data_IF_943205495641
#
_entry.id   IF_943205495641
#
_cell.length_a   1.000
_cell.length_b   1.000
_cell.length_c   1.000
_cell.angle_alpha   90.00
_cell.angle_beta   90.00
_cell.angle_gamma   90.00
#
_symmetry.space_group_name_H-M   'P 1'
#
loop_
_entity.id
_entity.type
_entity.pdbx_description
1 polymer ?
#
# COMPACT_ATOMS: atom_id res chain seq x y z
N UNK A 1 8.86 38.06 54.18
CA UNK A 1 9.75 37.70 52.85
C UNK A 1 8.24 37.73 52.03
N UNK A 2 8.79 38.61 50.56
CA UNK A 2 7.18 38.85 49.64
C UNK A 2 6.52 37.62 49.41
N UNK A 3 5.50 37.61 48.96
CA UNK A 3 4.62 35.49 48.23
C UNK A 3 5.01 36.38 46.32
N UNK A 4 5.30 37.30 46.32
CA UNK A 4 5.77 37.09 44.48
C UNK A 4 6.94 36.57 43.98
N UNK A 5 7.78 36.14 45.46
CA UNK A 5 9.01 35.21 44.71
C UNK A 5 8.71 34.02 44.26
N UNK A 6 7.24 33.50 45.01
CA UNK A 6 6.81 32.09 44.45
C UNK A 6 6.35 31.69 43.18
N UNK A 7 5.68 33.05 42.85
CA UNK A 7 4.69 32.69 41.44
C UNK A 7 6.04 32.68 40.83
N UNK A 8 6.84 33.30 40.07
CA UNK A 8 7.79 33.45 39.65
C UNK A 8 8.84 32.17 39.28
N UNK A 9 8.26 31.05 40.07
CA UNK A 9 9.16 30.39 39.90
C UNK A 9 8.00 28.94 39.44
N UNK A 10 6.81 29.04 39.35
CA UNK A 10 6.09 28.27 38.68
C UNK A 10 5.71 28.66 37.73
N UNK A 11 6.26 29.55 36.83
CA UNK A 11 6.20 29.33 35.01
C UNK A 11 7.36 28.90 34.72
N UNK A 12 8.32 28.17 35.31
CA UNK A 12 9.28 27.52 34.51
C UNK A 12 9.32 25.94 33.90
N UNK A 13 8.32 25.56 34.06
CA UNK A 13 8.21 24.01 34.29
C UNK A 13 7.66 23.50 32.42
N UNK A 14 7.21 24.55 31.54
CA UNK A 14 7.42 24.04 30.12
C UNK A 14 8.18 23.76 29.10
N UNK A 15 9.64 22.72 29.91
CA UNK A 15 10.46 22.01 29.19
C UNK A 15 9.99 21.00 28.64
N UNK A 16 9.88 21.18 27.07
CA UNK A 16 9.77 20.29 26.20
C UNK A 16 10.71 19.01 25.78
N UNK A 17 10.78 18.32 26.51
CA UNK A 17 11.91 17.40 25.83
C UNK A 17 11.44 16.90 24.41
N UNK A 18 12.38 17.26 23.64
CA UNK A 18 12.39 16.90 22.60
C UNK A 18 12.81 15.29 22.29
N UNK A 19 12.32 14.28 21.66
CA UNK A 19 12.93 12.56 21.63
C UNK A 19 13.67 13.01 20.46
N UNK A 20 15.06 12.77 20.94
CA UNK A 20 15.87 13.12 19.81
C UNK A 20 16.60 11.91 20.02
N UNK A 21 16.36 10.69 19.34
CA UNK A 21 17.53 9.85 19.14
C UNK A 21 18.43 9.72 17.82
N UNK A 22 19.80 9.20 18.41
CA UNK A 22 21.17 8.84 17.64
C UNK A 22 21.57 7.32 17.11
N UNK A 23 21.87 6.88 16.32
CA UNK A 23 22.36 5.87 16.10
C UNK A 23 22.87 5.59 15.18
N UNK A 24 23.40 4.21 14.78
CA UNK A 24 23.97 3.52 13.65
C UNK A 24 23.27 2.45 13.01
N UNK A 25 22.90 1.75 11.99
CA UNK A 25 22.08 0.83 11.37
C UNK A 25 23.00 0.35 10.59
N UNK A 26 23.11 -1.36 11.05
CA UNK A 26 24.32 -2.33 10.40
C UNK A 26 23.76 -3.45 10.09
N UNK A 27 23.99 -3.42 8.86
CA UNK A 27 23.39 -5.07 7.99
C UNK A 27 23.73 -6.27 9.02
N UNK A 28 22.73 -7.23 9.64
CA UNK A 28 23.16 -8.19 11.04
C UNK A 28 24.01 -9.61 10.51
N UNK A 29 24.45 -9.68 8.94
CA UNK A 29 24.95 -10.65 8.50
C UNK A 29 26.73 -10.19 8.69
N UNK A 30 26.71 -9.18 7.99
CA UNK A 30 28.38 -8.65 8.08
C UNK A 30 28.92 -7.66 9.09
N UNK A 31 27.46 -6.83 9.58
CA UNK A 31 27.88 -5.67 10.27
C UNK A 31 28.21 -4.67 9.83
N UNK A 32 28.01 -4.50 8.03
CA UNK A 32 28.62 -3.39 7.35
C UNK A 32 27.35 -2.23 7.64
N UNK A 33 27.97 -1.07 7.66
CA UNK A 33 27.09 0.50 7.95
C UNK A 33 26.48 0.44 6.86
N UNK A 34 25.03 1.15 7.34
CA UNK A 34 23.89 0.82 5.90
C UNK A 34 23.61 2.54 6.10
N UNK A 35 23.78 2.82 4.64
CA UNK A 35 23.24 4.17 4.24
C UNK A 35 21.72 3.92 3.24
N UNK A 36 21.03 4.94 3.32
CA UNK A 36 19.64 5.25 2.97
C UNK A 36 18.64 4.47 3.64
N UNK A 37 18.89 4.37 4.54
CA UNK A 37 17.35 3.47 5.96
C UNK A 37 16.94 4.71 6.16
N UNK A 38 15.31 4.50 5.88
CA UNK A 38 14.63 5.50 6.18
C UNK A 38 14.26 5.08 7.89
N UNK A 39 14.14 6.19 8.22
CA UNK A 39 13.55 6.46 10.10
C UNK A 39 12.83 7.67 10.12
N UNK A 40 11.56 6.92 10.74
CA UNK A 40 10.46 7.68 10.53
C UNK A 40 8.82 7.54 10.64
N UNK A 41 8.23 8.42 10.91
CA UNK A 41 6.66 7.77 11.64
C UNK A 41 5.82 8.89 11.13
N UNK A 42 4.88 9.07 11.35
CA UNK A 42 3.91 9.87 10.17
C UNK A 42 3.79 11.28 10.06
N UNK A 43 4.72 11.97 11.03
CA UNK A 43 5.07 13.13 10.79
C UNK A 43 6.71 13.50 10.47
N UNK A 44 7.74 12.91 11.31
CA UNK A 44 8.90 13.33 11.12
C UNK A 44 9.68 11.79 9.96
N UNK A 45 10.90 12.61 9.68
CA UNK A 45 11.69 11.77 8.46
C UNK A 45 13.00 12.18 8.36
N UNK A 46 13.99 11.01 8.70
CA UNK A 46 15.41 10.99 8.90
C UNK A 46 16.19 9.66 7.60
N UNK A 47 17.39 9.52 7.16
CA UNK A 47 17.65 8.78 6.81
C UNK A 47 19.25 8.66 6.98
N UNK A 48 19.80 7.41 7.40
CA UNK A 48 21.01 7.29 7.15
C UNK A 48 22.35 7.72 6.18
N UNK A 49 23.25 8.27 6.73
CA UNK A 49 24.82 8.18 5.93
C UNK A 49 25.42 6.93 5.90
N UNK A 50 26.63 8.02 4.90
CA UNK A 50 27.88 6.91 4.84
C UNK A 50 27.92 5.96 5.34
N UNK A 51 28.35 6.25 6.64
CA UNK A 51 28.74 5.72 8.05
C UNK A 51 27.30 4.91 8.87
N UNK A 52 26.12 4.49 8.00
CA UNK A 52 25.14 3.86 8.76
C UNK A 52 24.81 5.20 9.77
N UNK A 53 25.12 6.06 10.34
CA UNK A 53 24.50 7.03 11.15
C UNK A 53 23.44 8.00 11.00
N UNK A 54 22.41 7.80 12.03
CA UNK A 54 21.24 9.14 11.96
C UNK A 54 21.24 9.79 13.13
N UNK A 55 20.28 10.45 12.97
CA UNK A 55 19.91 11.58 14.10
C UNK A 55 18.21 11.58 13.57
N UNK A 56 17.63 11.62 14.97
CA UNK A 56 15.97 11.37 14.32
C UNK A 56 15.37 12.18 15.38
N UNK A 57 14.64 13.29 15.35
CA UNK A 57 13.86 13.92 16.55
C UNK A 57 12.17 13.90 16.06
N UNK A 58 11.85 13.67 16.94
CA UNK A 58 10.10 13.57 16.89
C UNK A 58 9.48 14.21 17.99
N UNK A 59 8.10 14.23 18.13
CA UNK A 59 7.15 14.36 19.29
C UNK A 59 6.44 13.19 19.49
N UNK A 60 6.31 12.49 18.15
CA UNK A 60 5.79 10.82 18.49
C UNK A 60 6.54 9.66 19.15
N UNK A 61 6.12 8.84 19.61
CA UNK A 61 6.87 8.11 20.68
C UNK A 61 6.52 6.67 19.70
N UNK A 62 6.23 6.55 18.33
CA UNK A 62 6.56 6.21 17.06
C UNK A 62 7.73 6.26 16.39
N UNK A 63 8.18 5.17 16.30
CA UNK A 63 9.37 4.80 15.15
C UNK A 63 9.50 3.77 14.03
N UNK A 64 9.65 4.14 13.13
CA UNK A 64 9.42 3.17 11.83
C UNK A 64 11.36 3.20 11.00
N UNK A 65 11.78 2.00 10.81
CA UNK A 65 13.51 1.62 10.63
C UNK A 65 13.33 0.59 9.38
N UNK A 66 13.54 1.53 8.06
CA UNK A 66 13.28 0.79 7.18
C UNK A 66 14.48 0.79 5.76
N UNK A 67 14.51 0.22 5.27
CA UNK A 67 14.90 -0.25 3.67
C UNK A 67 14.29 -1.34 3.13
N UNK A 68 14.11 -0.68 1.80
CA UNK A 68 14.04 -1.93 0.72
C UNK A 68 15.08 -3.08 0.84
N UNK A 69 14.21 -4.61 0.32
CA UNK A 69 15.09 -5.59 0.77
C UNK A 69 14.89 -6.06 2.11
N UNK A 70 15.22 -5.51 3.15
CA UNK A 70 15.23 -5.36 4.63
C UNK A 70 13.94 -5.28 5.52
N UNK A 71 13.70 -6.47 6.43
CA UNK A 71 12.65 -6.61 7.06
C UNK A 71 12.18 -4.77 7.65
N UNK A 72 10.76 -4.45 7.48
CA UNK A 72 10.74 -3.38 8.38
C UNK A 72 10.26 -3.44 10.14
N UNK A 73 11.60 -2.57 10.57
CA UNK A 73 11.20 -2.65 12.05
C UNK A 73 10.37 -1.43 12.73
N UNK A 74 9.27 -1.80 13.48
CA UNK A 74 8.61 -0.38 14.06
C UNK A 74 8.74 -0.49 15.77
N UNK A 75 9.02 0.29 16.11
CA UNK A 75 8.96 0.30 17.86
C UNK A 75 8.72 1.50 18.26
N UNK A 76 9.34 1.96 19.87
CA UNK A 76 8.66 3.07 20.42
C UNK A 76 10.24 3.34 20.72
N UNK A 77 10.27 5.27 20.88
CA UNK A 77 11.57 5.94 21.06
C UNK A 77 12.15 5.53 22.31
N UNK A 78 11.58 4.54 22.87
CA UNK A 78 12.40 3.77 24.32
C UNK A 78 12.78 2.82 24.07
N UNK A 79 12.86 2.00 23.04
CA UNK A 79 13.28 0.74 23.09
C UNK A 79 14.15 0.65 21.84
N UNK A 80 14.23 1.31 21.08
CA UNK A 80 15.50 1.69 20.65
C UNK A 80 16.84 1.78 21.01
N UNK A 81 17.20 1.05 20.50
CA UNK A 81 19.14 0.57 20.71
C UNK A 81 19.61 1.40 19.81
N UNK A 82 20.68 1.92 20.03
CA UNK A 82 21.82 3.19 19.39
C UNK A 82 22.98 2.09 18.84
N UNK A 83 22.43 0.67 18.38
CA UNK A 83 22.83 -0.37 17.32
C UNK A 83 21.76 -0.70 16.77
N UNK A 84 20.89 -0.90 15.24
CA UNK A 84 20.47 -1.23 15.24
C UNK A 84 20.56 -2.25 13.65
N UNK A 85 20.26 -3.58 13.71
CA UNK A 85 20.77 -4.85 13.12
C UNK A 85 19.11 -4.66 12.25
N UNK A 86 19.31 -4.76 10.72
CA UNK A 86 18.33 -5.18 9.46
C UNK A 86 18.78 -6.52 9.14
N UNK A 87 17.83 -7.26 9.08
CA UNK A 87 17.63 -8.39 8.24
C UNK A 87 17.21 -8.56 6.87
N UNK A 88 18.37 -9.16 6.15
CA UNK A 88 17.48 -9.39 4.76
C UNK A 88 16.13 -10.04 4.38
N UNK A 89 15.55 -9.34 4.09
CA UNK A 89 14.04 -9.87 3.65
C UNK A 89 14.21 -10.75 2.19
N UNK A 90 14.70 -11.85 3.05
CA UNK A 90 14.72 -13.17 1.28
C UNK A 90 13.27 -12.80 1.36
N UNK A 91 12.79 -12.81 -0.01
CA UNK A 91 11.71 -12.93 -0.63
C UNK A 91 11.28 -14.93 -0.72
N UNK A 92 11.33 -15.82 0.16
CA UNK A 92 10.78 -17.09 0.23
C UNK A 92 10.03 -16.98 -0.92
N UNK A 93 9.78 -17.26 -2.32
CA UNK A 93 8.73 -17.07 -3.01
C UNK A 93 8.53 -18.95 -2.62
N UNK A 94 7.58 -18.97 -2.46
CA UNK A 94 6.63 -19.93 -2.52
C UNK A 94 6.92 -20.60 -3.61
N UNK A 95 7.06 -22.08 -3.40
CA UNK A 95 7.98 -22.77 -4.38
C UNK A 95 6.55 -23.06 -5.20
N UNK A 96 6.50 -23.00 -6.80
CA UNK A 96 5.90 -23.16 -8.04
C UNK A 96 5.92 -24.12 -8.20
N UNK A 97 4.88 -24.91 -7.65
CA UNK A 97 4.81 -26.25 -8.34
C UNK A 97 3.92 -26.14 -9.82
N UNK A 98 4.87 -26.64 -10.48
CA UNK A 98 4.24 -26.75 -12.34
C UNK A 98 3.30 -28.34 -12.00
N UNK A 99 2.05 -27.34 -12.15
CA UNK A 99 0.52 -28.31 -12.81
C UNK A 99 0.45 -28.44 -13.86
N UNK A 100 0.20 -29.37 -14.66
CA UNK A 100 0.03 -29.55 -15.84
C UNK A 100 -1.66 -28.77 -16.11
N UNK A 101 -1.85 -27.42 -15.49
CA UNK A 101 -3.12 -26.53 -14.88
C UNK A 101 -3.12 -26.40 -16.82
N UNK A 102 -4.70 -26.21 -17.14
CA UNK A 102 -5.13 -25.47 -18.29
C UNK A 102 -4.60 -24.14 -18.30
N UNK A 103 -4.02 -23.41 -19.43
CA UNK A 103 -4.02 -22.09 -19.59
C UNK A 103 -4.77 -21.54 -19.77
N UNK A 104 -4.98 -20.12 -19.47
CA UNK A 104 -5.94 -19.39 -19.13
C UNK A 104 -7.02 -19.20 -20.08
N UNK A 105 -6.01 -19.51 -21.55
CA UNK A 105 -7.44 -19.34 -22.96
C UNK A 105 -7.98 -20.63 -22.74
N UNK A 106 -7.49 -21.88 -22.68
CA UNK A 106 -8.16 -23.01 -22.38
C UNK A 106 -9.77 -23.20 -21.53
N UNK A 107 -9.20 -22.70 -19.96
CA UNK A 107 -10.05 -22.02 -18.97
C UNK A 107 -11.26 -21.29 -20.07
N UNK A 108 -10.68 -20.34 -20.27
CA UNK A 108 -12.07 -19.31 -21.57
C UNK A 108 -12.58 -19.85 -22.19
N UNK A 109 -12.03 -20.94 -23.14
CA UNK A 109 -12.17 -21.74 -24.39
C UNK A 109 -13.30 -22.66 -23.79
N UNK A 110 -12.88 -23.09 -22.78
CA UNK A 110 -13.68 -24.55 -21.88
C UNK A 110 -15.56 -23.93 -21.81
N UNK A 111 -14.74 -22.54 -20.73
CA UNK A 111 -16.42 -22.13 -20.25
C UNK A 111 -17.08 -21.18 -21.64
N UNK A 112 -17.05 -21.40 -22.54
CA UNK A 112 -17.96 -20.77 -23.53
C UNK A 112 -18.77 -21.69 -23.74
N UNK A 113 -18.69 -23.04 -23.81
CA UNK A 113 -19.96 -23.96 -23.82
C UNK A 113 -21.07 -23.34 -22.78
N UNK A 114 -20.78 -23.22 -21.76
CA UNK A 114 -21.50 -23.56 -20.27
C UNK A 114 -22.21 -22.12 -20.28
N UNK A 115 -21.69 -20.40 -20.75
CA UNK A 115 -22.18 -19.54 -20.24
C UNK A 115 -22.93 -18.99 -21.13
N UNK A 116 -22.51 -19.57 -22.83
CA UNK A 116 -23.20 -18.54 -23.71
C UNK A 116 -24.21 -20.20 -24.36
N UNK A 117 -25.57 -19.21 -24.86
CA UNK A 117 -26.35 -20.39 -25.90
C UNK A 117 -25.44 -20.20 -27.48
N UNK A 118 -24.84 -21.11 -27.61
CA UNK A 118 -24.38 -21.67 -28.61
C UNK A 118 -25.09 -23.05 -29.64
N UNK A 119 -26.87 -23.05 -29.76
CA UNK A 119 -28.11 -23.24 -29.75
C UNK A 119 -28.73 -22.28 -30.67
N UNK A 120 -29.82 -22.68 -31.92
CA UNK A 120 -30.35 -21.67 -32.00
C UNK A 120 -31.52 -21.56 -30.90
N UNK A 121 -32.55 -20.30 -30.53
CA UNK A 121 -33.15 -19.55 -29.31
C UNK A 121 -33.85 -18.61 -30.00
N UNK A 122 -34.59 -17.84 -29.27
CA UNK A 122 -35.69 -16.58 -28.93
C UNK A 122 -35.27 -16.39 -28.19
N UNK A 123 -34.86 -14.91 -28.38
CA UNK A 123 -34.81 -13.98 -27.43
C UNK A 123 -35.73 -12.74 -27.56
N UNK A 124 -36.21 -12.32 -26.68
CA UNK A 124 -36.26 -10.55 -26.78
C UNK A 124 -35.60 -9.51 -26.65
N UNK A 125 -35.00 -8.53 -27.18
CA UNK A 125 -34.36 -7.61 -27.20
C UNK A 125 -35.06 -6.08 -26.64
N UNK A 126 -34.48 -5.57 -26.23
CA UNK A 126 -34.31 -3.81 -26.00
C UNK A 126 -33.35 -3.02 -26.79
N UNK A 127 -33.38 -2.35 -26.90
CA UNK A 127 -32.20 -1.66 -27.63
C UNK A 127 -32.68 0.12 -27.47
N UNK A 128 -31.84 0.94 -26.81
CA UNK A 128 -32.24 2.17 -26.23
C UNK A 128 -31.18 3.06 -26.60
N UNK A 129 -31.62 3.85 -27.46
CA UNK A 129 -31.07 5.27 -28.51
C UNK A 129 -30.92 6.39 -27.62
N UNK A 130 -30.13 6.98 -26.79
CA UNK A 130 -29.94 8.28 -26.22
C UNK A 130 -29.47 9.61 -27.42
N UNK A 131 -30.52 10.33 -27.14
CA UNK A 131 -30.10 11.64 -27.97
C UNK A 131 -29.49 13.23 -27.24
N UNK A 132 -28.59 13.01 -27.04
CA UNK A 132 -28.02 14.59 -26.54
C UNK A 132 -27.99 15.66 -27.35
N UNK A 133 -28.58 16.67 -27.07
CA UNK A 133 -27.77 18.27 -27.20
C UNK A 133 -27.37 18.81 -26.27
N UNK A 134 -26.05 19.63 -26.33
CA UNK A 134 -25.20 20.20 -25.30
C UNK A 134 -25.29 19.61 -24.24
N UNK A 135 -24.81 18.81 -23.99
CA UNK A 135 -25.10 17.84 -22.39
C UNK A 135 -26.30 17.43 -22.15
N UNK A 136 -27.01 17.51 -22.56
CA UNK A 136 -28.77 17.49 -21.80
C UNK A 136 -29.32 16.22 -22.71
N UNK A 137 -29.84 15.42 -22.33
CA UNK A 137 -30.71 14.60 -22.66
C UNK A 137 -31.93 15.09 -23.37
N UNK A 138 -32.03 15.40 -25.03
CA UNK A 138 -33.15 15.65 -25.48
C UNK A 138 -34.66 14.45 -26.32
N UNK A 139 -34.08 13.30 -26.31
CA UNK A 139 -34.60 12.45 -26.49
C UNK A 139 -34.34 11.12 -26.01
N UNK A 140 -35.62 10.16 -25.69
CA UNK A 140 -34.79 8.66 -25.59
C UNK A 140 -35.91 7.91 -26.81
N UNK A 141 -34.92 6.82 -27.28
CA UNK A 141 -35.97 5.95 -28.75
C UNK A 141 -35.47 4.87 -28.25
N UNK A 142 -36.51 3.90 -27.84
CA UNK A 142 -36.53 2.55 -27.50
C UNK A 142 -37.06 1.95 -29.00
N UNK A 143 -36.13 0.46 -29.28
CA UNK A 143 -36.28 -0.12 -30.14
C UNK A 143 -36.53 -1.60 -29.58
N UNK A 144 -37.37 -2.22 -29.72
CA UNK A 144 -37.96 -3.98 -28.82
C UNK A 144 -38.59 -4.85 -29.99
N UNK A 145 -38.13 -6.05 -29.65
CA UNK A 145 -38.76 -6.97 -30.33
C UNK A 145 -38.67 -8.44 -30.31
N UNK A 146 -38.73 -9.39 -31.07
CA UNK A 146 -38.54 -10.90 -30.62
C UNK A 146 -37.40 -11.47 -31.93
N UNK A 147 -36.26 -11.82 -31.54
CA UNK A 147 -35.23 -12.45 -32.93
C UNK A 147 -35.61 -13.59 -32.27
N UNK A 148 -35.15 -14.84 -33.34
CA UNK A 148 -34.49 -15.83 -33.80
C UNK A 148 -32.99 -15.92 -34.29
N UNK A 149 -32.06 -16.22 -33.15
CA UNK A 149 -31.01 -16.22 -33.21
C UNK A 149 -30.30 -17.68 -33.69
N UNK A 150 -29.47 -18.02 -34.37
CA UNK A 150 -28.78 -19.35 -34.07
C UNK A 150 -27.60 -19.74 -33.41
N UNK A 151 -26.65 -18.85 -33.26
CA UNK A 151 -25.82 -18.85 -31.77
C UNK A 151 -25.69 -17.44 -31.61
N UNK A 152 -25.37 -17.15 -29.89
CA UNK A 152 -24.77 -15.93 -29.54
C UNK A 152 -23.76 -15.61 -30.09
N UNK A 153 -22.67 -16.31 -30.13
CA UNK A 153 -21.00 -15.84 -30.52
C UNK A 153 -21.11 -16.34 -31.98
N UNK A 154 -21.10 -16.02 -32.99
CA UNK A 154 -20.68 -16.03 -34.24
C UNK A 154 -18.94 -16.46 -34.32
N UNK A 155 -18.78 -17.97 -34.84
CA UNK A 155 -17.33 -18.66 -34.94
C UNK A 155 -16.52 -18.03 -36.05
#
# INVERSE_FOLDING_TARGET
MKPHFCILLLFSIFTYSQNRRSGIVLVEADKSPMEFVGIYNGTEHTMTNADGRFLFSSTSDSITIYRPGYDKRSTSFQKVSDTIYLQKSVLELNEVTVTNEKTLWQKVKDSIKSNYALYPYKEKFLLRGVLRYNGEITRIQDIQGKLKRKTLLYT
#
